data_IF_634142144597
#
_entry.id   IF_634142144597
#
_cell.length_a   1.000
_cell.length_b   1.000
_cell.length_c   1.000
_cell.angle_alpha   90.00
_cell.angle_beta   90.00
_cell.angle_gamma   90.00
#
_symmetry.space_group_name_H-M   'P 1'
#
loop_
_entity.id
_entity.type
_entity.pdbx_description
1 polymer ?
#
# COMPACT_ATOMS: atom_id res chain seq x y z
N UNK A 1 7.23 -8.90 -18.07
CA UNK A 1 5.97 -9.50 -18.44
C UNK A 1 5.36 -10.67 -17.14
N UNK A 2 3.86 -10.69 -16.99
CA UNK A 2 3.37 -11.19 -15.75
C UNK A 2 2.59 -11.96 -16.55
N UNK A 3 3.10 -13.44 -16.34
CA UNK A 3 2.05 -14.41 -16.54
C UNK A 3 0.72 -14.70 -15.68
N UNK A 4 -0.42 -15.48 -16.06
CA UNK A 4 -1.71 -15.71 -15.14
C UNK A 4 -1.44 -16.66 -13.79
N UNK A 5 -0.29 -17.54 -14.52
CA UNK A 5 0.43 -19.08 -13.33
C UNK A 5 1.92 -18.56 -13.47
N UNK A 6 2.17 -18.62 -11.98
CA UNK A 6 3.78 -18.93 -11.78
C UNK A 6 4.27 -19.83 -10.86
N UNK A 7 5.18 -20.77 -11.79
CA UNK A 7 5.38 -21.96 -10.54
C UNK A 7 6.26 -21.68 -9.98
N UNK A 8 6.88 -21.96 -8.88
CA UNK A 8 7.76 -21.91 -7.73
C UNK A 8 7.69 -23.26 -6.89
N UNK A 9 8.93 -23.72 -6.78
CA UNK A 9 8.69 -25.19 -6.05
C UNK A 9 8.08 -26.07 -6.91
N UNK A 10 7.26 -27.01 -5.60
CA UNK A 10 6.05 -27.77 -5.84
C UNK A 10 4.98 -26.62 -6.40
N UNK A 11 4.53 -25.40 -5.74
CA UNK A 11 3.67 -24.90 -5.88
C UNK A 11 3.04 -23.97 -7.39
N UNK A 12 1.98 -23.56 -7.73
CA UNK A 12 1.83 -22.76 -8.65
C UNK A 12 0.88 -21.82 -8.16
N UNK A 13 1.17 -20.52 -7.95
CA UNK A 13 0.80 -19.33 -7.85
C UNK A 13 0.17 -18.64 -8.96
N UNK A 14 -0.88 -17.95 -8.41
CA UNK A 14 -1.36 -17.39 -9.47
C UNK A 14 -2.14 -16.24 -9.80
N UNK A 15 -2.77 -14.78 -10.28
CA UNK A 15 -3.39 -13.40 -9.84
C UNK A 15 -4.92 -14.29 -9.83
N UNK A 16 -5.34 -13.14 -9.45
CA UNK A 16 -6.75 -13.05 -8.79
C UNK A 16 -7.91 -13.47 -10.08
N UNK A 17 -7.53 -13.35 -11.09
CA UNK A 17 -8.81 -13.30 -12.27
C UNK A 17 -7.60 -13.94 -12.99
N UNK A 18 -8.20 -14.76 -14.36
CA UNK A 18 -7.34 -15.51 -15.24
C UNK A 18 -6.96 -14.33 -16.41
N UNK A 19 -6.05 -14.31 -17.04
CA UNK A 19 -6.06 -13.45 -18.05
C UNK A 19 -4.47 -13.96 -19.06
N UNK A 20 -4.14 -13.25 -19.72
CA UNK A 20 -3.17 -13.59 -20.94
C UNK A 20 -2.04 -12.94 -20.45
N UNK A 21 -0.81 -13.20 -20.92
CA UNK A 21 0.21 -12.63 -20.38
C UNK A 21 0.43 -11.14 -20.65
N UNK A 22 0.33 -10.45 -19.65
CA UNK A 22 0.33 -9.00 -19.45
C UNK A 22 1.69 -8.67 -19.21
N UNK A 23 2.28 -7.41 -20.29
CA UNK A 23 3.55 -6.32 -20.30
C UNK A 23 3.20 -4.92 -18.84
N UNK A 24 2.82 -5.49 -18.10
CA UNK A 24 2.78 -4.34 -17.15
C UNK A 24 4.06 -3.19 -16.60
N UNK A 25 4.09 -2.58 -16.41
CA UNK A 25 4.73 -1.72 -15.35
C UNK A 25 4.93 -2.35 -13.73
N UNK A 26 5.78 -1.98 -13.21
CA UNK A 26 5.64 -1.75 -11.77
C UNK A 26 4.20 -1.59 -11.17
N UNK A 27 3.85 0.05 -11.31
CA UNK A 27 2.63 0.81 -11.30
C UNK A 27 1.46 0.11 -11.25
N UNK A 28 1.54 -0.88 -12.87
CA UNK A 28 0.56 -1.61 -13.20
C UNK A 28 -0.08 -2.59 -12.94
N UNK A 29 1.29 -3.64 -12.49
CA UNK A 29 1.41 -4.84 -11.44
C UNK A 29 0.58 -4.14 -9.77
N UNK A 30 0.85 -3.17 -9.15
CA UNK A 30 0.38 -2.44 -7.98
C UNK A 30 -0.88 -2.38 -8.39
N UNK A 31 -1.13 -1.68 -9.19
CA UNK A 31 -2.83 -1.47 -9.39
C UNK A 31 -3.66 -2.62 -9.80
N UNK A 32 -3.05 -3.17 -10.59
CA UNK A 32 -4.14 -4.96 -10.77
C UNK A 32 -3.86 -5.49 -9.63
N UNK A 33 -2.95 -5.45 -8.58
CA UNK A 33 -2.48 -6.68 -7.51
C UNK A 33 -2.52 -7.82 -7.96
N UNK A 34 -1.35 -7.75 -9.08
CA UNK A 34 -0.63 -9.24 -9.76
C UNK A 34 -0.28 -9.53 -8.61
N UNK A 35 -0.21 -11.14 -7.51
CA UNK A 35 0.00 -11.67 -7.39
C UNK A 35 1.69 -12.41 -7.65
N UNK A 36 1.44 -13.06 -9.03
CA UNK A 36 2.77 -13.37 -10.16
C UNK A 36 3.37 -12.39 -10.24
N UNK A 37 2.98 -10.87 -10.60
CA UNK A 37 3.90 -9.23 -10.43
C UNK A 37 4.61 -9.59 -9.39
N UNK A 38 4.17 -9.39 -8.20
CA UNK A 38 4.73 -9.44 -7.01
C UNK A 38 5.93 -10.04 -6.63
N UNK A 39 5.44 -11.35 -6.88
CA UNK A 39 6.52 -12.59 -6.74
C UNK A 39 7.59 -12.25 -7.51
N UNK A 40 8.07 -11.33 -8.93
CA UNK A 40 8.74 -11.45 -9.92
C UNK A 40 9.47 -10.11 -9.24
N UNK A 41 8.47 -9.36 -8.46
CA UNK A 41 9.51 -8.22 -8.16
C UNK A 41 10.36 -8.58 -6.31
N UNK A 42 9.61 -9.56 -5.65
CA UNK A 42 10.05 -10.02 -4.76
C UNK A 42 11.48 -10.88 -5.08
N UNK A 43 11.66 -11.56 -5.96
CA UNK A 43 12.44 -11.90 -6.51
C UNK A 43 13.92 -11.76 -6.50
N UNK A 44 14.01 -9.93 -7.09
CA UNK A 44 14.74 -9.22 -7.25
C UNK A 44 15.75 -8.70 -5.69
N UNK A 45 15.15 -9.61 -4.61
CA UNK A 45 15.46 -8.73 -2.91
C UNK A 45 16.15 -10.45 -2.75
N UNK A 46 16.96 -10.03 -1.91
CA UNK A 46 17.43 -11.66 -1.17
C UNK A 46 16.19 -11.77 -0.17
N UNK A 47 16.04 -12.91 0.36
CA UNK A 47 15.39 -13.22 1.29
C UNK A 47 15.95 -12.36 2.66
N UNK A 48 16.78 -12.74 2.57
CA UNK A 48 17.07 -11.89 4.34
C UNK A 48 16.69 -10.23 4.01
N UNK A 49 17.11 -9.63 2.61
CA UNK A 49 16.79 -8.37 2.17
C UNK A 49 15.03 -8.20 2.79
N UNK A 50 14.24 -8.65 2.02
CA UNK A 50 12.47 -8.88 2.34
C UNK A 50 12.35 -8.94 3.87
N UNK A 51 13.06 -9.64 4.24
CA UNK A 51 12.53 -10.14 5.80
C UNK A 51 13.11 -8.98 6.91
N UNK A 52 14.28 -8.43 6.27
CA UNK A 52 14.60 -6.90 6.99
C UNK A 52 13.56 -6.11 6.79
N UNK A 53 13.09 -5.59 5.60
CA UNK A 53 12.76 -4.64 5.31
C UNK A 53 11.16 -4.38 5.82
N UNK A 54 10.21 -5.89 6.22
CA UNK A 54 8.95 -6.26 6.59
C UNK A 54 9.17 -5.67 8.05
N UNK A 55 10.72 -6.27 8.73
CA UNK A 55 11.05 -5.77 10.80
C UNK A 55 11.06 -4.59 10.54
N UNK A 56 11.80 -3.93 9.51
CA UNK A 56 11.95 -2.45 9.62
C UNK A 56 10.96 -1.40 9.49
N UNK A 57 9.46 -1.59 8.78
CA UNK A 57 8.24 -1.19 8.57
C UNK A 57 7.33 -1.60 10.00
N UNK A 58 8.04 -2.20 10.91
CA UNK A 58 7.04 -2.80 12.03
C UNK A 58 6.35 -4.21 12.22
N UNK A 59 6.71 -5.06 11.46
CA UNK A 59 5.59 -6.51 11.48
C UNK A 59 6.57 -7.16 12.23
N UNK A 60 5.81 -8.28 12.72
CA UNK A 60 5.89 -8.75 13.86
C UNK A 60 7.07 -8.11 14.91
N UNK A 61 6.57 -6.96 15.34
CA UNK A 61 6.91 -6.19 16.49
C UNK A 61 5.66 -5.62 16.88
N UNK A 62 5.52 -5.68 17.91
CA UNK A 62 4.40 -4.43 19.49
C UNK A 62 4.44 -3.11 18.56
N UNK A 63 3.31 -2.43 17.70
CA UNK A 63 3.49 -1.33 17.53
C UNK A 63 3.45 -0.30 18.66
N UNK A 64 3.45 -0.65 19.63
CA UNK A 64 4.02 0.65 20.97
C UNK A 64 2.73 1.76 21.06
N UNK A 65 1.87 1.56 20.60
CA UNK A 65 0.69 2.76 20.90
C UNK A 65 0.49 2.68 22.64
N UNK A 66 1.32 1.64 23.47
CA UNK A 66 0.25 2.07 24.80
C UNK A 66 -1.26 1.38 25.17
N UNK A 67 -1.70 0.91 23.88
CA UNK A 67 -3.16 -0.23 24.37
C UNK A 67 -2.63 -0.88 24.42
N UNK A 68 -3.66 -2.05 25.62
CA UNK A 68 -4.00 -3.09 26.18
C UNK A 68 -4.13 -4.08 25.13
N UNK A 69 -2.78 -5.57 24.91
CA UNK A 69 -3.73 -6.02 24.08
C UNK A 69 -2.82 -6.29 22.67
N UNK A 70 -1.76 -5.17 22.68
CA UNK A 70 -0.80 -5.06 21.52
C UNK A 70 -0.32 -6.62 21.48
N UNK A 71 -0.74 -6.86 20.11
CA UNK A 71 0.01 -8.49 19.43
C UNK A 71 1.31 -7.96 18.60
N UNK A 72 2.37 -8.91 18.30
CA UNK A 72 3.21 -8.73 17.48
C UNK A 72 2.96 -9.03 16.02
N UNK A 73 1.44 -9.81 15.56
CA UNK A 73 1.82 -10.90 14.95
C UNK A 73 2.90 -11.99 14.23
N UNK A 74 3.21 -12.39 13.21
CA UNK A 74 4.24 -13.75 13.04
C UNK A 74 4.82 -12.83 11.25
N UNK A 75 6.11 -13.67 11.63
CA UNK A 75 6.51 -13.91 10.83
C UNK A 75 8.08 -14.57 10.83
N UNK A 76 7.91 -15.69 10.29
CA UNK A 76 8.90 -16.34 10.28
C UNK A 76 10.29 -16.07 9.82
N UNK A 77 11.33 -16.86 10.78
CA UNK A 77 13.20 -16.41 10.28
C UNK A 77 13.05 -16.70 9.00
N UNK A 78 14.03 -16.24 8.33
CA UNK A 78 14.46 -16.89 7.10
C UNK A 78 14.89 -18.07 6.91
N UNK A 79 15.60 -18.56 8.11
CA UNK A 79 15.85 -19.90 8.34
C UNK A 79 15.11 -20.90 8.16
N UNK A 80 13.58 -20.48 8.49
CA UNK A 80 12.76 -21.53 8.51
C UNK A 80 11.90 -21.15 7.24
N UNK A 81 12.14 -20.44 6.18
CA UNK A 81 11.63 -20.36 4.87
C UNK A 81 11.65 -21.67 3.95
N UNK A 82 10.67 -21.86 3.64
CA UNK A 82 10.81 -23.48 2.42
C UNK A 82 11.03 -22.35 1.31
N UNK A 83 10.78 -23.16 -0.18
CA UNK A 83 11.21 -22.73 -1.48
C UNK A 83 10.16 -22.01 -2.19
N UNK A 84 8.43 -22.00 -0.71
CA UNK A 84 7.22 -21.42 -1.43
C UNK A 84 7.43 -19.91 -0.35
N UNK A 85 8.01 -19.90 0.59
CA UNK A 85 7.52 -18.77 1.98
C UNK A 85 8.13 -17.93 1.17
N UNK A 86 8.99 -17.37 0.44
CA UNK A 86 9.50 -15.96 -0.14
C UNK A 86 8.25 -15.41 -1.57
N UNK A 87 7.99 -16.48 -2.21
CA UNK A 87 6.62 -16.24 -2.94
C UNK A 87 5.75 -15.95 -2.14
N UNK A 88 5.22 -16.36 -1.16
CA UNK A 88 4.02 -16.21 -0.56
C UNK A 88 3.90 -14.77 0.13
N UNK A 89 5.51 -14.61 0.74
CA UNK A 89 5.50 -13.26 1.37
C UNK A 89 5.62 -11.98 0.37
N UNK A 90 5.81 -12.34 -0.87
CA UNK A 90 6.07 -11.15 -1.45
C UNK A 90 5.17 -10.53 -2.27
N UNK A 91 3.76 -11.55 -2.14
CA UNK A 91 2.21 -10.57 -2.47
C UNK A 91 1.40 -10.35 -1.25
N UNK A 92 2.08 -10.69 0.07
CA UNK A 92 1.04 -10.33 1.29
C UNK A 92 0.20 -11.73 2.25
N UNK A 93 0.84 -12.76 1.90
CA UNK A 93 0.69 -13.92 2.39
C UNK A 93 1.81 -14.42 3.21
N UNK A 94 1.55 -15.70 4.10
CA UNK A 94 2.53 -16.39 5.10
C UNK A 94 2.81 -15.56 6.05
N UNK A 95 2.61 -14.47 6.79
CA UNK A 95 2.47 -13.83 7.53
C UNK A 95 1.38 -12.85 8.00
N UNK A 96 1.16 -12.77 9.48
CA UNK A 96 0.23 -11.81 10.21
C UNK A 96 0.64 -10.72 10.85
N UNK A 97 -0.48 -9.85 11.11
CA UNK A 97 -0.22 -8.34 11.12
C UNK A 97 -1.64 -7.73 11.96
N UNK A 98 -1.37 -6.85 12.84
CA UNK A 98 -2.91 -6.53 13.20
C UNK A 98 -2.87 -5.12 12.33
N UNK A 99 -4.42 -5.11 12.76
CA UNK A 99 -4.58 -4.38 11.94
C UNK A 99 -4.31 -2.55 12.03
N UNK A 100 -3.23 -1.77 12.82
CA UNK A 100 -2.37 -1.02 13.36
C UNK A 100 -1.19 -1.17 13.00
N UNK A 101 -0.44 -2.76 13.09
CA UNK A 101 1.02 -2.79 12.20
C UNK A 101 0.83 -2.22 10.58
N UNK A 102 -0.61 -2.71 10.41
CA UNK A 102 -1.01 -2.79 8.50
C UNK A 102 -1.01 -1.22 8.06
N UNK A 103 -2.05 -0.28 9.34
CA UNK A 103 -2.32 1.02 8.86
C UNK A 103 -0.96 1.65 9.06
N UNK A 104 0.28 1.72 10.34
CA UNK A 104 1.43 1.85 9.91
C UNK A 104 2.50 2.00 9.23
N UNK A 105 2.41 0.64 8.53
CA UNK A 105 3.00 0.38 7.15
C UNK A 105 2.63 1.41 5.86
N UNK A 106 1.06 1.85 5.56
CA UNK A 106 0.86 2.79 5.07
C UNK A 106 0.87 4.22 5.24
N UNK A 107 1.13 4.58 6.70
CA UNK A 107 1.45 5.96 7.06
C UNK A 107 3.15 6.20 6.83
N UNK A 108 3.34 5.06 7.40
CA UNK A 108 5.05 5.51 6.95
C UNK A 108 5.35 5.88 5.55
N UNK A 109 4.65 5.13 4.46
CA UNK A 109 4.43 5.34 3.08
C UNK A 109 3.96 7.06 2.80
N UNK A 110 3.17 7.08 3.63
CA UNK A 110 2.63 8.98 3.65
C UNK A 110 3.69 10.03 4.17
N UNK A 111 4.15 9.19 5.10
CA UNK A 111 5.40 9.64 5.97
C UNK A 111 6.52 10.34 5.30
N UNK A 112 6.58 10.50 4.10
CA UNK A 112 7.94 10.35 3.41
C UNK A 112 8.74 9.34 3.79
N UNK A 113 8.18 7.72 4.34
CA UNK A 113 9.15 7.26 4.37
C UNK A 113 9.59 6.85 6.03
N UNK A 114 9.04 7.62 7.03
CA UNK A 114 9.44 7.96 8.28
C UNK A 114 8.73 6.61 8.87
N UNK A 115 8.84 6.18 9.56
CA UNK A 115 7.98 5.26 10.73
C UNK A 115 7.67 5.93 11.60
N UNK A 116 6.53 5.90 12.41
CA UNK A 116 6.09 6.92 13.88
C UNK A 116 5.70 5.86 14.35
N UNK A 117 6.28 5.30 16.06
CA UNK A 117 5.28 4.70 17.00
C UNK A 117 3.74 5.22 17.01
N UNK A 118 3.17 4.78 16.60
CA UNK A 118 1.75 5.08 17.02
C UNK A 118 0.99 5.67 18.68
N UNK A 119 0.65 6.69 18.69
CA UNK A 119 -0.02 7.00 20.04
C UNK A 119 -1.60 7.22 20.58
N UNK A 120 -2.33 7.04 21.24
CA UNK A 120 -3.48 7.61 21.46
C UNK A 120 -3.81 8.70 22.72
N UNK A 121 -2.86 8.58 22.91
CA UNK A 121 -2.27 9.94 23.93
C UNK A 121 -1.46 10.77 23.72
N UNK A 122 -2.59 11.59 23.28
CA UNK A 122 -1.69 13.75 23.08
C UNK A 122 -0.76 14.26 24.36
N UNK A 123 -1.53 13.88 25.47
CA UNK A 123 -0.68 14.58 26.79
C UNK A 123 -1.46 14.44 27.87
N UNK A 124 -1.12 14.65 28.98
CA UNK A 124 -1.58 14.64 30.32
C UNK A 124 -1.58 15.46 30.86
N UNK A 125 -3.07 16.02 31.54
CA UNK A 125 -3.87 17.04 32.59
C UNK A 125 -3.07 17.14 34.19
N UNK A 126 -2.72 17.81 35.00
CA UNK A 126 -2.35 17.70 36.23
C UNK A 126 -3.99 18.13 37.04
N UNK A 127 -4.20 18.09 38.12
CA UNK A 127 -4.73 18.44 38.83
C UNK A 127 -5.49 19.82 39.04
N UNK A 128 -4.04 20.80 38.70
CA UNK A 128 -4.47 22.17 38.13
C UNK A 128 -4.66 22.67 37.32
N UNK A 129 -4.68 21.56 36.45
CA UNK A 129 -4.97 21.74 34.80
C UNK A 129 -3.93 22.36 33.97
N UNK A 130 -2.80 22.26 34.70
CA UNK A 130 -1.73 22.58 33.20
C UNK A 130 -1.18 21.29 32.66
N UNK A 131 -1.39 21.16 31.37
CA UNK A 131 -1.11 20.32 30.43
C UNK A 131 0.08 20.13 29.69
N UNK A 132 0.66 18.89 30.02
CA UNK A 132 2.09 18.65 29.75
C UNK A 132 1.61 17.55 28.41
N UNK A 133 2.44 17.71 27.20
CA UNK A 133 2.59 16.93 26.16
C UNK A 133 2.97 16.30 25.90
N UNK A 134 2.48 14.72 25.74
CA UNK A 134 3.48 13.13 25.81
C UNK A 134 4.19 13.60 24.76
N UNK A 135 5.42 12.74 25.15
CA UNK A 135 6.94 12.80 24.79
C UNK A 135 6.90 12.69 23.14
N UNK A 136 7.45 12.87 22.37
CA UNK A 136 7.22 12.81 21.06
C UNK A 136 8.09 11.33 20.63
N UNK A 137 7.22 10.64 20.38
CA UNK A 137 7.90 9.32 19.69
C UNK A 137 8.26 8.89 18.93
N UNK A 138 9.47 7.62 19.31
CA UNK A 138 10.35 7.27 18.24
C UNK A 138 9.95 7.36 16.81
N UNK A 139 10.83 7.66 16.43
CA UNK A 139 10.92 8.03 14.60
C UNK A 139 12.01 7.09 14.04
N UNK A 140 11.42 5.98 13.14
CA UNK A 140 13.12 5.65 12.22
C UNK A 140 12.35 5.45 10.36
N UNK A 141 13.62 6.31 10.04
CA UNK A 141 13.47 6.04 8.58
C UNK A 141 13.69 4.49 7.96
N UNK A 142 12.88 4.20 7.04
CA UNK A 142 12.67 3.00 6.34
C UNK A 142 12.59 3.40 5.29
N UNK A 143 12.34 3.98 4.81
CA UNK A 143 12.99 4.35 3.04
C UNK A 143 12.99 5.36 2.72
N UNK A 144 13.51 5.88 1.96
CA UNK A 144 13.78 7.22 1.33
C UNK A 144 12.74 8.36 0.86
N UNK A 145 12.44 9.58 0.93
CA UNK A 145 11.83 10.38 0.70
C UNK A 145 11.13 9.91 -0.34
N UNK A 146 12.37 9.73 -1.58
CA UNK A 146 11.81 9.83 -3.08
C UNK A 146 11.58 8.49 -3.28
N UNK A 147 11.50 7.51 -2.41
CA UNK A 147 10.80 6.54 -2.85
C UNK A 147 9.79 6.31 -2.23
N UNK A 148 9.33 6.91 -1.18
CA UNK A 148 7.61 7.46 -0.83
C UNK A 148 6.66 7.95 -1.49
N UNK A 149 7.44 9.21 -2.00
CA UNK A 149 6.92 9.94 -3.12
C UNK A 149 6.52 9.62 -4.29
N UNK A 150 7.46 8.06 -4.85
CA UNK A 150 7.13 7.41 -5.80
C UNK A 150 6.14 6.25 -5.55
N UNK A 151 6.41 5.78 -4.10
CA UNK A 151 5.48 4.78 -4.15
C UNK A 151 3.87 5.29 -4.14
N UNK A 152 3.31 6.94 -3.44
CA UNK A 152 2.24 7.35 -3.43
C UNK A 152 1.82 7.58 -4.42
N UNK A 153 2.52 8.06 -5.77
CA UNK A 153 2.09 7.93 -6.80
C UNK A 153 1.38 6.82 -7.50
N UNK A 154 2.07 5.96 -7.15
CA UNK A 154 2.04 4.38 -7.67
C UNK A 154 0.64 4.29 -6.81
N UNK A 155 0.26 4.15 -5.83
CA UNK A 155 -0.84 3.56 -5.33
C UNK A 155 -1.94 4.41 -5.68
N UNK A 156 -1.47 5.40 -6.18
CA UNK A 156 -3.32 6.56 -6.95
C UNK A 156 -3.74 5.68 -7.60
N UNK A 157 -2.78 4.44 -8.72
CA UNK A 157 -3.03 4.17 -10.12
C UNK A 157 -4.66 3.16 -9.10
N UNK A 158 -4.38 2.52 -8.08
CA UNK A 158 -5.06 1.37 -7.53
C UNK A 158 -6.63 2.09 -6.97
N UNK A 159 -6.62 3.19 -6.84
CA UNK A 159 -8.01 4.37 -6.92
C UNK A 159 -8.24 4.30 -8.53
N UNK A 160 -7.44 4.06 -9.57
CA UNK A 160 -8.03 4.33 -10.52
C UNK A 160 -8.69 3.85 -11.27
N UNK A 161 -9.79 4.16 -12.02
CA UNK A 161 -10.78 3.27 -13.27
C UNK A 161 -9.72 1.55 -13.24
N UNK A 162 -8.83 1.75 -13.40
CA UNK A 162 -8.13 0.68 -14.06
C UNK A 162 -7.54 -0.22 -12.94
N UNK A 163 -7.68 0.54 -11.78
CA UNK A 163 -6.97 -0.07 -10.55
C UNK A 163 -8.35 -1.22 -9.70
N UNK A 164 -7.58 -1.90 -8.82
CA UNK A 164 -8.77 -2.48 -7.83
C UNK A 164 -9.88 -2.08 -6.93
N UNK A 165 -9.22 -0.68 -6.42
CA UNK A 165 -10.60 -0.10 -5.92
C UNK A 165 -11.30 1.31 -6.62
N UNK A 166 -11.66 1.38 -7.20
CA UNK A 166 -11.92 2.53 -7.73
C UNK A 166 -13.01 3.58 -6.97
N UNK A 167 -13.76 2.94 -6.29
CA UNK A 167 -14.96 2.98 -4.93
C UNK A 167 -14.24 4.03 -4.16
N UNK A 168 -12.92 3.15 -3.96
CA UNK A 168 -12.10 4.91 -3.10
C UNK A 168 -11.93 6.00 -3.38
N UNK A 169 -12.10 6.49 -4.64
CA UNK A 169 -11.96 7.60 -5.19
C UNK A 169 -12.87 8.46 -4.49
N UNK A 170 -12.40 9.77 -4.35
CA UNK A 170 -13.04 10.80 -3.55
C UNK A 170 -12.96 11.95 -4.56
N UNK A 171 -13.92 12.89 -4.84
CA UNK A 171 -14.41 13.95 -5.46
C UNK A 171 -13.15 14.83 -5.23
N UNK A 172 -12.60 15.75 -5.90
CA UNK A 172 -11.92 16.74 -5.86
C UNK A 172 -10.81 16.37 -4.67
N UNK A 173 -9.88 15.11 -4.52
CA UNK A 173 -8.81 14.62 -3.83
C UNK A 173 -7.93 13.72 -4.15
N UNK A 174 -7.07 13.76 -4.42
CA UNK A 174 -5.77 12.60 -5.02
C UNK A 174 -5.60 11.52 -3.82
N UNK A 175 -6.12 10.75 -4.30
CA UNK A 175 -6.13 9.41 -3.08
C UNK A 175 -5.46 8.26 -3.29
N UNK A 176 -4.63 7.74 -2.43
CA UNK A 176 -3.77 6.76 -2.43
C UNK A 176 -4.17 5.54 -1.61
N UNK A 177 -3.83 4.43 -2.08
CA UNK A 177 -4.42 3.03 -1.36
C UNK A 177 -4.02 1.96 -1.92
N UNK A 178 -4.38 0.64 -0.97
CA UNK A 178 -4.08 -0.97 -1.41
C UNK A 178 -5.31 -1.65 -0.87
N UNK A 179 -5.72 -2.20 -2.11
CA UNK A 179 -7.12 -3.53 -1.25
C UNK A 179 -6.18 -4.60 -0.84
N UNK A 180 -6.26 -5.76 0.00
CA UNK A 180 -6.24 -6.63 0.55
C UNK A 180 -7.62 -7.67 0.47
N UNK A 181 -6.94 -8.85 0.11
CA UNK A 181 -8.44 -9.75 0.46
C UNK A 181 -7.31 -11.14 0.73
N UNK A 182 -7.21 -11.63 2.08
CA UNK A 182 -6.05 -12.30 2.39
C UNK A 182 -7.27 -13.76 3.08
N UNK A 183 -6.41 -14.90 2.59
CA UNK A 183 -7.06 -16.24 3.11
C UNK A 183 -7.18 -15.68 4.67
N UNK A 184 -8.00 -16.85 5.79
CA UNK A 184 -7.63 -16.68 6.91
C UNK A 184 -7.24 -18.17 7.58
N UNK A 185 -6.29 -17.88 8.46
CA UNK A 185 -6.33 -19.37 8.91
C UNK A 185 -6.63 -19.56 9.99
N UNK A 186 -7.26 -20.65 9.54
CA UNK A 186 -8.60 -21.54 11.11
C UNK A 186 -7.60 -22.52 11.99
N UNK A 187 -7.15 -22.20 13.02
CA UNK A 187 -6.60 -22.84 14.04
C UNK A 187 -7.20 -24.26 14.50
N UNK A 188 -8.98 -24.26 14.46
CA UNK A 188 -9.16 -25.33 14.69
C UNK A 188 -9.22 -26.47 13.36
N UNK A 189 -8.29 -26.24 12.59
CA UNK A 189 -8.46 -27.22 11.54
C UNK A 189 -7.23 -27.28 10.69
N UNK A 190 -6.34 -26.11 11.14
CA UNK A 190 -4.98 -26.11 10.55
C UNK A 190 -5.15 -25.49 9.13
N UNK A 191 -6.28 -25.26 8.34
CA UNK A 191 -6.56 -24.99 7.24
C UNK A 191 -6.99 -23.03 6.94
N UNK A 192 -6.68 -22.89 5.59
CA UNK A 192 -7.43 -21.68 5.23
C UNK A 192 -8.97 -21.61 5.12
N UNK A 193 -9.96 -20.52 6.29
CA UNK A 193 -11.10 -20.51 5.75
C UNK A 193 -11.58 -19.14 6.06
N UNK A 194 -12.27 -18.46 5.01
CA UNK A 194 -12.89 -17.15 4.76
C UNK A 194 -11.74 -16.14 4.41
N UNK A 195 -12.15 -15.07 4.62
CA UNK A 195 -11.32 -13.88 4.01
C UNK A 195 -11.42 -13.08 5.48
N UNK A 196 -10.23 -12.32 5.21
CA UNK A 196 -10.13 -10.94 5.53
C UNK A 196 -9.94 -9.64 4.10
N UNK A 197 -11.28 -9.27 4.36
CA UNK A 197 -11.10 -7.88 3.20
C UNK A 197 -10.87 -7.00 3.70
N UNK A 198 -9.87 -5.75 2.84
CA UNK A 198 -9.20 -4.62 3.65
C UNK A 198 -9.03 -4.03 2.34
N UNK A 199 -9.00 -2.28 2.80
CA UNK A 199 -8.18 -1.18 1.89
C UNK A 199 -8.13 -0.45 3.00
N UNK A 200 -6.98 -0.14 2.28
CA UNK A 200 -6.00 0.85 3.58
C UNK A 200 -5.56 2.26 2.60
N UNK A 201 -5.96 3.39 2.69
CA UNK A 201 -5.46 4.38 2.35
C UNK A 201 -4.82 6.17 2.98
N UNK A 202 -4.55 7.05 2.05
CA UNK A 202 -4.46 7.81 2.83
C UNK A 202 -4.76 9.14 1.68
N UNK A 203 -5.20 10.92 2.11
CA UNK A 203 -5.63 11.47 1.55
C UNK A 203 -5.12 12.91 2.17
N UNK A 204 -4.48 13.52 1.41
CA UNK A 204 -4.55 14.22 -0.22
C UNK A 204 -2.94 12.73 -0.14
N UNK A 205 -3.07 12.50 -1.67
CA UNK A 205 -1.69 11.95 -2.01
C UNK A 205 -0.67 12.52 -1.91
N UNK A 206 -0.59 13.74 -2.43
CA UNK A 206 1.22 14.59 -2.37
C UNK A 206 1.24 15.42 -1.30
N UNK A 207 -0.22 15.58 -0.31
CA UNK A 207 0.65 15.88 1.02
C UNK A 207 -0.26 15.26 1.93
N UNK A 208 -0.15 14.11 2.22
CA UNK A 208 -0.83 13.26 3.07
C UNK A 208 -1.19 13.79 4.55
N UNK A 209 -2.36 13.71 4.86
CA UNK A 209 -2.29 14.22 6.61
C UNK A 209 -3.31 13.48 7.38
N UNK A 210 -4.22 12.36 6.47
CA UNK A 210 -4.86 11.25 7.37
C UNK A 210 -4.51 9.84 6.64
N UNK A 211 -4.72 8.60 7.71
CA UNK A 211 -4.50 7.10 7.00
C UNK A 211 -5.86 6.86 7.28
N UNK A 212 -6.10 6.30 6.52
CA UNK A 212 -8.01 5.32 7.00
C UNK A 212 -8.05 3.89 6.48
N UNK A 213 -7.87 3.27 7.38
CA UNK A 213 -8.20 1.58 7.71
C UNK A 213 -9.21 1.11 7.58
N UNK A 214 -9.49 0.14 6.94
CA UNK A 214 -10.74 -0.58 6.90
C UNK A 214 -10.66 -2.25 6.37
N UNK A 215 -10.70 -2.74 7.77
CA UNK A 215 -10.91 -4.37 7.65
C UNK A 215 -12.28 -4.91 8.11
N UNK A 216 -12.22 -6.13 7.59
CA UNK A 216 -13.84 -6.70 7.66
C UNK A 216 -13.64 -7.92 7.59
N UNK A 217 -13.77 -8.30 8.76
CA UNK A 217 -13.53 -10.26 9.17
C UNK A 217 -14.43 -10.91 8.20
N UNK A 218 -13.82 -12.05 7.75
CA UNK A 218 -15.23 -13.01 7.52
C UNK A 218 -16.48 -12.48 6.75
N UNK A 219 -16.27 -11.81 6.22
CA UNK A 219 -17.30 -11.34 4.80
C UNK A 219 -18.34 -12.31 4.47
N UNK A 220 -19.30 -12.38 4.20
CA UNK A 220 -20.49 -13.36 3.72
C UNK A 220 -20.64 -12.80 2.41
N UNK A 221 -20.26 -13.76 1.06
CA UNK A 221 -20.32 -13.59 -0.12
C UNK A 221 -19.48 -12.70 -0.45
N UNK A 222 -19.77 -11.45 -0.88
CA UNK A 222 -18.24 -10.92 -1.15
C UNK A 222 -17.61 -10.53 -0.70
N UNK A 223 -15.80 -10.49 -0.94
CA UNK A 223 -15.08 -11.01 -0.15
C UNK A 223 -13.84 -9.74 -0.67
N UNK A 224 -14.05 -9.03 -1.49
CA UNK A 224 -12.90 -8.04 -2.13
C UNK A 224 -12.84 -6.66 -1.26
N UNK A 225 -11.37 -6.55 -1.29
CA UNK A 225 -11.14 -5.29 0.05
C UNK A 225 -11.88 -3.80 -1.05
N UNK A 226 -11.60 -4.26 -2.45
CA UNK A 226 -11.74 -2.85 -3.04
C UNK A 226 -13.14 -2.37 -2.81
N UNK A 227 -14.17 -3.69 -3.34
CA UNK A 227 -15.45 -3.84 -2.99
C UNK A 227 -16.09 -3.18 -1.82
N UNK A 228 -15.67 -3.63 -0.74
CA UNK A 228 -16.49 -3.59 0.66
C UNK A 228 -15.69 -2.66 1.31
N UNK A 229 -14.24 -2.28 1.53
CA UNK A 229 -13.43 -1.55 1.83
C UNK A 229 -13.47 -0.27 1.87
N UNK A 230 -13.10 -0.25 0.16
CA UNK A 230 -13.25 1.40 -0.71
C UNK A 230 -14.66 1.84 -0.86
N UNK A 231 -15.34 1.70 -0.45
CA UNK A 231 -16.68 3.19 -0.03
C UNK A 231 -16.74 3.06 1.65
N UNK A 232 -16.25 2.50 2.12
CA UNK A 232 -16.35 2.90 3.58
C UNK A 232 -15.18 3.92 3.58
N UNK A 233 -14.09 3.66 3.19
CA UNK A 233 -12.71 4.46 3.45
C UNK A 233 -12.76 5.62 2.61
N UNK A 234 -13.90 5.78 1.55
CA UNK A 234 -14.71 6.96 1.40
C UNK A 234 -15.85 7.76 1.92
N UNK A 235 -16.24 7.15 2.88
CA UNK A 235 -17.23 8.02 3.36
C UNK A 235 -16.78 8.43 4.47
N UNK A 236 -15.96 7.96 5.21
CA UNK A 236 -14.96 8.27 5.86
C UNK A 236 -14.17 8.92 6.17
N UNK A 237 -13.26 9.27 5.18
CA UNK A 237 -11.93 9.65 4.57
C UNK A 237 -12.51 11.29 4.10
N UNK A 238 -13.72 11.17 3.51
CA UNK A 238 -14.35 12.33 3.22
C UNK A 238 -14.90 13.47 4.09
N UNK A 239 -15.45 12.81 4.94
CA UNK A 239 -15.79 13.54 5.90
C UNK A 239 -14.63 13.84 6.88
N UNK A 240 -13.93 12.99 6.96
CA UNK A 240 -12.44 13.25 7.59
C UNK A 240 -11.50 14.75 7.06
N UNK A 241 -11.96 14.66 6.18
CA UNK A 241 -11.21 15.90 5.11
C UNK A 241 -12.34 17.29 4.99
N UNK A 242 -13.51 17.27 5.12
CA UNK A 242 -14.25 18.01 5.10
C UNK A 242 -14.37 18.80 6.87
N UNK A 243 -14.30 17.48 7.45
CA UNK A 243 -13.99 18.48 9.60
C UNK A 243 -13.08 18.93 9.61
N UNK A 244 -11.62 18.45 8.93
CA UNK A 244 -10.39 18.86 9.30
C UNK A 244 -10.46 19.96 8.25
N UNK A 245 -10.93 20.47 7.31
CA UNK A 245 -11.19 21.69 6.68
C UNK A 245 -9.79 22.03 5.43
N UNK A 246 -9.55 20.30 5.04
CA UNK A 246 -8.54 20.19 4.24
C UNK A 246 -8.90 20.44 2.66
N UNK A 247 -7.63 21.42 1.97
CA UNK A 247 -8.75 21.69 0.71
C UNK A 247 -8.64 21.01 -0.19
N UNK A 248 -9.36 20.78 -1.36
CA UNK A 248 -8.99 20.08 -2.24
C UNK A 248 -8.08 20.54 -3.06
N UNK A 249 -7.40 19.18 -4.00
CA UNK A 249 -6.34 18.99 -4.08
C UNK A 249 -6.21 19.14 -5.98
N UNK A 250 -5.05 19.52 -6.90
CA UNK A 250 -5.05 19.96 -8.35
C UNK A 250 -4.77 18.00 -8.71
N UNK A 251 -4.82 17.51 -9.67
CA UNK A 251 -4.58 16.38 -10.56
C UNK A 251 -3.56 16.34 -10.55
N UNK A 252 -2.59 14.96 -10.72
CA UNK A 252 -1.58 14.83 -10.43
C UNK A 252 -0.64 15.48 -11.77
N UNK A 253 0.58 16.22 -11.52
CA UNK A 253 0.87 17.03 -12.58
C UNK A 253 1.41 15.28 -14.18
N UNK A 254 2.00 14.26 -13.08
CA UNK A 254 2.47 13.08 -13.48
C UNK A 254 1.82 11.79 -13.08
N UNK A 255 1.52 10.90 -13.95
CA UNK A 255 0.93 9.50 -13.57
C UNK A 255 1.81 8.14 -14.17
N UNK A 256 2.29 7.57 -13.29
CA UNK A 256 2.76 6.22 -14.17
C UNK A 256 2.02 5.66 -15.40
N UNK A 257 2.44 5.29 -16.15
CA UNK A 257 2.18 4.25 -17.39
C UNK A 257 2.31 3.01 -16.20
N UNK A 258 0.33 2.05 -16.79
CA UNK A 258 0.46 0.47 -16.16
C UNK A 258 0.90 -0.23 -16.96
N UNK A 259 1.25 -0.29 -18.01
CA UNK A 259 1.35 -1.35 -19.09
C UNK A 259 2.47 -0.71 -20.61
N UNK A 260 3.22 -1.33 -20.85
CA UNK A 260 3.97 -1.48 -22.01
C UNK A 260 3.15 -0.30 -22.87
N UNK A 261 2.09 -0.40 -23.45
CA UNK A 261 1.45 0.78 -24.56
C UNK A 261 1.34 1.92 -24.09
N UNK A 262 0.93 2.08 -23.15
CA UNK A 262 1.20 3.84 -22.10
C UNK A 262 2.59 3.95 -21.84
N UNK A 263 3.16 3.21 -21.70
CA UNK A 263 4.51 3.70 -21.16
C UNK A 263 5.44 3.99 -23.01
N UNK A 264 4.80 3.49 -23.89
CA UNK A 264 5.97 3.53 -24.96
C UNK A 264 4.86 5.24 -25.46
N UNK A 265 3.61 5.32 -25.49
CA UNK A 265 2.86 6.35 -25.54
C UNK A 265 3.15 7.78 -24.83
N UNK A 266 3.76 7.28 -23.78
CA UNK A 266 4.36 8.49 -22.62
C UNK A 266 5.98 9.22 -23.25
N UNK A 267 6.36 8.16 -23.48
CA UNK A 267 7.77 8.37 -24.30
C UNK A 267 7.82 9.12 -25.63
N UNK A 268 7.03 8.63 -26.55
CA UNK A 268 7.01 9.32 -27.61
C UNK A 268 6.33 10.66 -27.44
N UNK A 269 5.36 11.00 -26.86
CA UNK A 269 4.86 12.13 -26.68
C UNK A 269 5.99 13.13 -25.61
N UNK A 270 6.86 13.02 -24.97
CA UNK A 270 7.89 13.58 -24.47
C UNK A 270 9.17 13.79 -25.30
N UNK A 271 9.90 13.00 -26.49
CA UNK A 271 9.87 12.80 -27.69
C UNK A 271 9.94 14.41 -28.42
N UNK A 272 8.64 14.40 -28.41
CA UNK A 272 7.62 15.10 -29.44
C UNK A 272 7.85 16.86 -28.74
N UNK A 273 7.81 16.86 -27.43
CA UNK A 273 7.75 17.74 -26.58
C UNK A 273 9.12 18.35 -26.63
N UNK A 274 10.17 18.02 -26.61
CA UNK A 274 11.64 17.90 -26.52
C UNK A 274 11.97 18.62 -28.09
N UNK A 275 11.59 18.10 -29.08
CA UNK A 275 11.62 18.20 -30.39
C UNK A 275 10.95 19.61 -30.75
N UNK A 276 9.90 20.02 -30.36
CA UNK A 276 9.26 21.13 -30.92
C UNK A 276 9.83 22.55 -29.80
N UNK A 277 9.91 22.02 -28.78
CA UNK A 277 10.92 23.29 -27.54
C UNK A 277 12.34 23.48 -28.31
N UNK A 278 13.06 22.38 -29.01
CA UNK A 278 14.48 22.98 -29.75
C UNK A 278 13.76 23.58 -30.83
N UNK A 279 13.60 23.68 -31.22
CA UNK A 279 12.78 24.42 -32.72
C UNK A 279 12.20 25.57 -32.65
N UNK A 280 11.81 25.79 -31.61
CA UNK A 280 11.45 27.00 -31.14
C UNK A 280 12.52 27.87 -30.48
N UNK A 281 13.27 27.80 -29.90
CA UNK A 281 14.64 28.40 -29.24
C UNK A 281 15.22 28.43 -30.71
N UNK A 282 15.27 27.56 -31.38
CA UNK A 282 16.25 27.96 -32.87
C UNK A 282 15.72 29.06 -33.55
N UNK A 283 14.26 29.11 -33.57
CA UNK A 283 13.44 30.15 -34.47
C UNK A 283 13.75 31.78 -33.49
N UNK A 284 14.08 31.82 -32.51
CA UNK A 284 14.24 33.18 -32.15
C UNK A 284 15.34 33.65 -31.46
N UNK A 285 15.89 32.96 -32.10
CA UNK A 285 17.44 33.76 -32.46
C UNK A 285 18.11 34.41 -34.12
#
# INVERSE_FOLDING_TARGET
>A
TIPYKLKRSNKVFHDHEPHPVQKLTLAGALAVSSNTGAIKVGEMLSNDKLHSYLKKFGIAEKPGSGLPGEETGKLLDVSDWSGTTAPTVAFGQGYSLTALQATSVFATIANDGVRVTPTVIAGISDAAGRYTPANRQKSVRVISTDTAQKMRLMMESVVSASGTAPAAAIPGYRVAGKTGTAQRHNDSCGCYRGYTASFIGFAPADKPEFVVSVTIQDPKGLHWGGYLGGPVFKKVMSFVLKDQHIAPTKPAEFTYALNEKELKAKLAAQETAKTTNQSRVQNND
#
